data_IF_307893567889
#
_entry.id   IF_307893567889
#
_cell.length_a   1.000
_cell.length_b   1.000
_cell.length_c   1.000
_cell.angle_alpha   90.00
_cell.angle_beta   90.00
_cell.angle_gamma   90.00
#
_symmetry.space_group_name_H-M   'P 1'
#
loop_
_entity.id
_entity.type
_entity.pdbx_description
1 polymer ?
#
# COMPACT_ATOMS: atom_id res chain seq x y z
N UNK A 1 3.47 10.74 50.37
CA UNK A 1 3.35 10.61 48.69
C UNK A 1 1.55 11.13 48.75
N UNK A 2 2.28 12.54 48.46
CA UNK A 2 1.13 13.59 48.15
C UNK A 2 1.01 14.17 47.08
N UNK A 3 1.73 13.59 46.33
CA UNK A 3 1.61 13.87 44.62
C UNK A 3 0.74 12.66 44.34
N UNK A 4 -0.49 13.38 43.82
CA UNK A 4 -0.94 12.74 42.42
C UNK A 4 -2.43 12.99 41.78
N UNK A 5 -3.17 12.75 42.81
CA UNK A 5 -4.66 13.08 43.35
C UNK A 5 -5.31 14.16 41.88
N UNK A 6 -4.49 15.42 42.50
CA UNK A 6 -4.55 16.78 41.32
C UNK A 6 -4.12 16.03 40.03
N UNK A 7 -3.03 15.90 39.86
CA UNK A 7 -2.57 15.74 38.56
C UNK A 7 -3.13 14.38 37.92
N UNK A 8 -3.96 13.27 38.49
CA UNK A 8 -4.94 12.38 37.94
C UNK A 8 -6.04 13.15 37.56
N UNK A 9 -6.62 13.87 38.39
CA UNK A 9 -8.22 14.79 37.85
C UNK A 9 -7.65 15.81 36.32
N UNK A 10 -6.27 16.46 36.64
CA UNK A 10 -6.17 16.97 35.27
C UNK A 10 -6.04 16.27 34.55
N UNK A 11 -5.39 14.91 34.24
CA UNK A 11 -5.47 14.25 33.41
C UNK A 11 -6.31 13.70 32.65
N UNK A 12 -7.53 13.45 33.86
CA UNK A 12 -9.03 12.74 32.88
C UNK A 12 -9.72 13.96 32.61
N UNK A 13 -9.84 15.15 32.95
CA UNK A 13 -10.35 16.50 32.57
C UNK A 13 -9.67 16.37 31.44
N UNK A 14 -8.39 16.32 30.94
CA UNK A 14 -7.76 16.33 29.58
C UNK A 14 -7.91 15.74 28.68
N UNK A 15 -8.20 13.97 29.67
CA UNK A 15 -8.42 12.70 28.77
C UNK A 15 -10.01 13.09 28.31
N UNK A 16 -10.66 13.58 28.99
CA UNK A 16 -12.10 13.84 28.62
C UNK A 16 -12.91 14.92 27.54
N UNK A 17 -12.14 15.78 27.72
CA UNK A 17 -11.96 17.34 26.71
C UNK A 17 -11.35 16.70 25.37
N UNK A 18 -10.36 16.05 25.24
CA UNK A 18 -10.06 15.07 23.96
C UNK A 18 -10.73 14.19 23.34
N UNK A 19 -11.86 13.62 23.94
CA UNK A 19 -12.45 12.40 23.92
C UNK A 19 -13.96 13.00 23.27
N UNK A 20 -14.63 14.25 23.97
CA UNK A 20 -15.20 15.15 23.42
C UNK A 20 -14.92 15.75 21.93
N UNK A 21 -13.99 16.63 21.45
CA UNK A 21 -12.94 16.81 20.35
C UNK A 21 -13.32 15.82 19.06
N UNK A 22 -12.82 14.53 19.56
CA UNK A 22 -13.06 13.30 19.06
C UNK A 22 -14.48 13.21 18.53
N UNK A 23 -15.29 13.46 19.52
CA UNK A 23 -16.82 12.83 19.43
C UNK A 23 -17.27 14.06 18.51
N UNK A 24 -16.96 15.34 18.68
CA UNK A 24 -17.55 16.78 17.51
C UNK A 24 -16.93 16.26 16.17
N UNK A 25 -15.52 15.92 16.00
CA UNK A 25 -14.73 15.57 15.26
C UNK A 25 -15.72 14.70 13.83
N UNK A 26 -16.09 13.41 14.48
CA UNK A 26 -16.79 12.38 13.95
C UNK A 26 -18.46 13.30 13.67
N UNK A 27 -18.83 14.13 14.47
CA UNK A 27 -20.22 14.06 14.16
C UNK A 27 -20.23 15.04 12.98
N UNK A 28 -19.49 16.16 12.99
CA UNK A 28 -19.16 16.97 12.10
C UNK A 28 -18.52 16.67 10.34
N UNK A 29 -18.14 15.41 10.51
CA UNK A 29 -17.50 14.77 9.62
C UNK A 29 -18.45 13.43 9.19
N UNK A 30 -19.53 12.89 9.96
CA UNK A 30 -20.54 11.55 10.02
C UNK A 30 -20.88 11.71 8.40
N UNK A 31 -21.29 12.90 7.93
CA UNK A 31 -21.44 12.71 5.87
C UNK A 31 -20.15 13.31 4.82
N UNK A 32 -19.46 13.54 5.53
CA UNK A 32 -18.13 13.56 5.10
C UNK A 32 -17.39 12.71 3.89
N UNK A 33 -17.82 12.43 2.67
CA UNK A 33 -16.80 11.52 2.06
C UNK A 33 -15.59 10.64 2.40
N UNK A 34 -15.18 9.81 2.62
CA UNK A 34 -13.74 9.44 2.77
C UNK A 34 -13.14 9.80 4.57
N UNK A 35 -13.90 9.91 5.41
CA UNK A 35 -13.75 10.38 6.65
C UNK A 35 -13.90 8.83 7.38
N UNK A 36 -12.64 8.94 8.12
CA UNK A 36 -12.96 7.95 9.22
C UNK A 36 -13.26 8.07 10.95
N UNK A 37 -14.24 7.54 11.24
CA UNK A 37 -14.33 7.62 12.44
C UNK A 37 -13.45 7.54 13.40
N UNK A 38 -12.96 8.33 14.53
CA UNK A 38 -11.69 8.09 15.40
C UNK A 38 -12.50 7.60 16.90
N UNK A 39 -11.57 6.65 17.47
CA UNK A 39 -12.44 6.18 18.61
C UNK A 39 -10.78 6.67 19.35
N UNK A 40 -11.34 7.67 21.05
CA UNK A 40 -10.00 7.56 22.16
C UNK A 40 -9.93 6.47 22.23
N UNK A 41 -8.84 6.48 23.01
CA UNK A 41 -8.67 4.87 24.14
C UNK A 41 -7.78 5.53 25.18
N UNK A 42 -7.98 5.13 26.29
CA UNK A 42 -7.35 5.90 27.44
C UNK A 42 -6.10 4.55 27.67
N UNK A 43 -5.20 4.94 28.35
CA UNK A 43 -3.86 4.78 28.15
C UNK A 43 -3.62 4.71 30.14
N UNK A 44 -3.94 3.49 30.86
CA UNK A 44 -3.57 3.49 32.59
C UNK A 44 -2.07 3.80 32.94
N UNK A 45 -1.41 4.58 33.87
CA UNK A 45 0.36 4.53 33.92
C UNK A 45 0.04 3.48 34.96
N UNK A 46 1.48 2.29 34.91
CA UNK A 46 1.72 1.48 35.30
C UNK A 46 1.49 1.76 37.31
N UNK A 47 1.36 2.86 38.19
CA UNK A 47 0.94 3.18 39.14
C UNK A 47 -0.37 3.20 39.39
N UNK A 48 -1.36 3.10 38.37
CA UNK A 48 -2.42 3.38 38.45
C UNK A 48 -2.87 5.43 38.11
N UNK A 49 -4.06 5.16 37.29
CA UNK A 49 -5.02 6.33 36.70
C UNK A 49 -4.61 6.46 35.30
N UNK A 50 -5.26 7.25 34.86
CA UNK A 50 -5.34 7.64 33.36
C UNK A 50 -4.00 8.53 33.01
N UNK A 51 -2.73 8.11 32.13
CA UNK A 51 -1.55 8.61 31.96
C UNK A 51 -1.94 9.61 30.62
N UNK A 52 -2.12 8.73 29.58
CA UNK A 52 -2.38 9.24 27.94
C UNK A 52 -3.51 8.94 27.25
N UNK A 53 -4.14 9.89 26.44
CA UNK A 53 -5.43 9.43 25.55
C UNK A 53 -4.55 9.18 24.02
N UNK A 54 -5.30 8.19 23.67
CA UNK A 54 -4.64 7.96 21.93
C UNK A 54 -6.26 8.33 21.58
N UNK A 55 -5.73 8.65 20.04
CA UNK A 55 -6.92 8.60 18.71
C UNK A 55 -6.63 7.54 17.77
N UNK A 56 -7.19 6.56 17.78
CA UNK A 56 -7.14 6.04 16.48
C UNK A 56 -8.59 5.77 15.52
N UNK A 57 -8.42 5.98 14.43
CA UNK A 57 -9.01 5.63 13.35
C UNK A 57 -9.50 3.86 13.36
N UNK A 58 -10.69 4.30 13.37
CA UNK A 58 -12.23 2.87 12.97
C UNK A 58 -11.74 2.00 11.71
N UNK A 59 -10.52 1.60 10.87
CA UNK A 59 -10.20 1.38 9.90
C UNK A 59 -10.32 -0.18 10.42
N UNK A 60 -10.24 -1.50 9.41
CA UNK A 60 -10.23 -2.53 8.88
C UNK A 60 -8.48 -2.92 8.83
N UNK A 61 -7.64 -3.15 9.41
CA UNK A 61 -6.13 -3.06 9.26
C UNK A 61 -6.19 -4.48 8.31
N UNK A 62 -7.29 -5.53 8.41
CA UNK A 62 -6.73 -6.45 7.96
C UNK A 62 -7.04 -6.37 5.95
N UNK A 63 -8.55 -5.34 6.13
CA UNK A 63 -8.87 -5.74 4.31
C UNK A 63 -8.28 -4.83 3.93
N UNK A 64 -7.12 -3.62 4.92
CA UNK A 64 -6.44 -2.83 4.06
C UNK A 64 -4.86 -3.76 3.67
N UNK A 65 -4.68 -4.44 4.84
CA UNK A 65 -3.43 -5.79 4.39
C UNK A 65 -3.99 -6.31 2.69
N UNK A 66 -4.87 -6.54 2.77
CA UNK A 66 -5.23 -7.53 1.29
C UNK A 66 -5.47 -6.88 0.45
N UNK A 67 -6.00 -5.68 0.59
CA UNK A 67 -6.28 -4.38 -0.55
C UNK A 67 -4.65 -4.27 -1.32
N UNK A 68 -3.15 -4.03 -0.20
CA UNK A 68 -2.20 -3.86 -0.36
C UNK A 68 -1.86 -4.70 -1.09
N UNK A 69 -1.72 -6.18 -1.00
CA UNK A 69 -1.17 -7.50 -1.17
C UNK A 69 -1.87 -7.81 -3.11
N UNK A 70 -3.16 -7.26 -2.53
CA UNK A 70 -3.87 -7.85 -4.00
C UNK A 70 -3.15 -6.29 -5.32
N UNK A 71 -3.19 -5.62 -4.58
CA UNK A 71 -3.08 -4.66 -5.41
C UNK A 71 -1.04 -5.00 -6.19
N UNK A 72 -0.41 -5.14 -5.26
CA UNK A 72 1.14 -5.41 -5.45
C UNK A 72 1.25 -7.07 -6.32
N UNK A 73 0.33 -7.73 -6.19
CA UNK A 73 -0.12 -8.59 -6.91
C UNK A 73 -0.42 -8.53 -9.09
N UNK A 74 -1.27 -7.92 -8.75
CA UNK A 74 -1.80 -7.02 -10.16
C UNK A 74 -0.69 -6.04 -10.60
N UNK A 75 0.00 -5.19 -10.00
CA UNK A 75 1.18 -4.67 -10.39
C UNK A 75 2.41 -5.36 -10.99
N UNK A 76 2.57 -6.61 -10.38
CA UNK A 76 3.75 -7.64 -10.72
C UNK A 76 2.98 -8.64 -11.80
N UNK A 77 1.57 -8.81 -12.27
CA UNK A 77 1.37 -9.47 -13.52
C UNK A 77 1.26 -8.53 -14.26
N UNK A 78 0.86 -7.28 -14.05
CA UNK A 78 1.08 -6.57 -15.60
C UNK A 78 2.03 -6.26 -15.81
N UNK A 79 3.13 -5.59 -14.90
CA UNK A 79 4.62 -5.74 -15.16
C UNK A 79 5.48 -6.91 -16.08
N UNK A 80 5.01 -8.01 -15.54
CA UNK A 80 5.50 -9.47 -16.35
C UNK A 80 4.44 -9.38 -18.04
N UNK A 81 3.19 -8.95 -17.88
CA UNK A 81 2.54 -8.77 -19.37
C UNK A 81 3.13 -8.29 -20.45
N UNK A 82 3.78 -6.81 -19.55
CA UNK A 82 4.24 -6.04 -20.69
C UNK A 82 5.78 -6.22 -20.84
N UNK A 83 6.42 -7.10 -20.10
CA UNK A 83 7.52 -7.48 -20.84
C UNK A 83 7.28 -8.90 -21.34
N UNK A 84 6.61 -9.55 -21.45
CA UNK A 84 5.75 -10.58 -22.18
C UNK A 84 5.85 -10.15 -23.39
N UNK A 85 4.85 -9.06 -23.48
CA UNK A 85 4.21 -8.34 -25.11
C UNK A 85 5.43 -8.14 -25.57
N UNK A 86 6.49 -7.34 -24.82
CA UNK A 86 7.62 -7.04 -26.14
C UNK A 86 8.45 -7.79 -26.76
N UNK A 87 8.79 -8.75 -25.35
CA UNK A 87 9.18 -10.54 -26.09
C UNK A 87 8.35 -10.74 -27.43
N UNK A 88 7.51 -10.71 -27.18
CA UNK A 88 6.31 -11.20 -27.88
C UNK A 88 6.46 -10.45 -29.05
N UNK A 89 6.45 -9.31 -29.46
CA UNK A 89 6.52 -8.34 -30.47
C UNK A 89 7.96 -8.61 -31.33
N UNK A 90 9.26 -8.85 -30.25
CA UNK A 90 10.55 -8.64 -30.89
C UNK A 90 10.68 -10.17 -31.78
N UNK A 91 10.00 -11.39 -31.13
CA UNK A 91 9.91 -12.92 -31.69
C UNK A 91 8.83 -12.95 -33.11
N UNK A 92 7.97 -12.38 -33.01
CA UNK A 92 6.54 -11.84 -33.82
C UNK A 92 6.70 -11.59 -35.18
N UNK A 93 8.17 -9.96 -34.81
CA UNK A 93 8.37 -9.57 -35.89
C UNK A 93 9.56 -10.19 -36.92
N UNK A 94 8.81 -10.45 -38.15
CA UNK A 94 9.31 -11.29 -39.39
C UNK A 94 10.76 -10.54 -39.87
N UNK A 95 11.11 -9.48 -39.61
CA UNK A 95 12.45 -8.87 -40.32
C UNK A 95 13.38 -9.05 -39.44
N UNK A 96 12.95 -9.56 -38.05
CA UNK A 96 14.12 -9.19 -36.89
C UNK A 96 14.30 -10.67 -35.83
N UNK A 97 13.21 -11.44 -36.49
CA UNK A 97 13.39 -12.61 -36.31
C UNK A 97 14.89 -13.39 -36.09
N UNK A 98 15.01 -14.44 -34.87
CA UNK A 98 16.07 -15.29 -34.81
C UNK A 98 16.04 -16.46 -36.45
N UNK A 99 15.17 -16.86 -36.78
CA UNK A 99 14.55 -17.80 -38.34
C UNK A 99 15.03 -17.11 -39.21
N UNK A 100 14.59 -15.99 -39.33
CA UNK A 100 15.44 -15.08 -40.84
C UNK A 100 16.63 -14.67 -40.86
N UNK A 101 17.25 -14.56 -39.62
CA UNK A 101 18.73 -14.42 -39.44
C UNK A 101 18.97 -15.84 -39.54
N UNK A 102 18.83 -17.12 -39.42
CA UNK A 102 19.40 -17.95 -39.42
C UNK A 102 18.99 -18.32 -40.86
N UNK A 103 18.30 -18.27 -41.88
CA UNK A 103 17.59 -18.43 -43.24
C UNK A 103 18.70 -17.48 -44.28
N UNK A 104 19.26 -16.02 -43.41
CA UNK A 104 20.39 -15.45 -43.79
C UNK A 104 21.37 -16.04 -44.16
N UNK A 105 22.25 -16.48 -42.84
CA UNK A 105 23.20 -17.16 -42.62
C UNK A 105 23.45 -18.12 -43.51
N UNK A 106 22.44 -19.23 -43.79
CA UNK A 106 22.50 -20.47 -44.38
C UNK A 106 22.32 -19.95 -46.15
N UNK A 107 21.45 -18.83 -46.46
CA UNK A 107 21.70 -18.21 -47.81
C UNK A 107 23.04 -17.56 -47.92
N UNK A 108 23.73 -17.31 -47.33
CA UNK A 108 24.60 -16.14 -47.78
C UNK A 108 25.70 -17.41 -47.84
N UNK A 109 26.07 -18.60 -46.80
CA UNK A 109 26.81 -19.84 -47.07
C UNK A 109 26.97 -20.66 -48.62
N UNK A 110 25.78 -20.27 -48.85
CA UNK A 110 25.18 -21.01 -49.84
C UNK A 110 25.89 -20.16 -51.36
N UNK A 111 25.46 -19.12 -51.29
CA UNK A 111 26.17 -17.67 -52.29
C UNK A 111 27.65 -17.59 -52.55
N UNK A 112 28.52 -17.88 -50.87
CA UNK A 112 29.75 -18.08 -51.40
C UNK A 112 29.99 -19.46 -51.54
N UNK A 113 29.26 -20.70 -51.52
CA UNK A 113 29.73 -21.92 -52.00
C UNK A 113 29.78 -21.70 -53.40
N UNK A 114 28.45 -21.00 -54.20
CA UNK A 114 27.98 -21.43 -55.88
C UNK A 114 28.74 -20.42 -56.18
N UNK A 115 29.48 -19.23 -55.86
CA UNK A 115 30.40 -18.41 -56.51
C UNK A 115 31.73 -18.06 -55.59
N UNK A 116 32.68 -18.95 -55.53
CA UNK A 116 33.86 -19.05 -54.99
C UNK A 116 34.54 -17.98 -55.17
#
# INVERSE_FOLDING_TARGET
MSFDLLQLGKNGILAHQRSLQTTGQNINNANTPSYVRERTEYLESSYGGLERVRVQRMIDEFANRQLRTDISKVSYYEANLQQAEQLDTLLGDSTTNVSSSIENFFNTLQDANNDP
#
